data_IF_634033195456
#
_entry.id   IF_634033195456
#
_cell.length_a   1.000
_cell.length_b   1.000
_cell.length_c   1.000
_cell.angle_alpha   90.00
_cell.angle_beta   90.00
_cell.angle_gamma   90.00
#
_symmetry.space_group_name_H-M   'P 1'
#
loop_
_entity.id
_entity.type
_entity.pdbx_description
1 polymer ?
#
# COMPACT_ATOMS: atom_id res chain seq x y z
N UNK A 1 1.29 -18.63 0.91
CA UNK A 1 2.47 -17.76 -0.04
C UNK A 1 1.74 -16.47 -0.11
N UNK A 2 2.36 -15.79 0.42
CA UNK A 2 2.25 -14.07 0.24
C UNK A 2 1.95 -13.48 -1.06
N UNK A 3 1.58 -12.95 -1.75
CA UNK A 3 1.32 -12.36 -2.75
C UNK A 3 2.04 -10.82 -3.05
N UNK A 4 3.27 -10.77 -2.88
CA UNK A 4 3.51 -9.19 -2.85
C UNK A 4 2.93 -8.52 -4.47
N UNK A 5 2.41 -7.45 -4.12
CA UNK A 5 2.36 -6.32 -5.82
C UNK A 5 3.73 -5.43 -5.23
N UNK A 6 3.67 -4.64 -6.61
CA UNK A 6 4.36 -3.30 -6.65
C UNK A 6 4.26 -2.22 -5.80
N UNK A 7 2.51 -2.22 -6.20
CA UNK A 7 1.97 -1.44 -5.15
C UNK A 7 2.53 -1.64 -3.92
N UNK A 8 2.49 -2.43 -2.97
CA UNK A 8 2.23 -2.73 -1.62
C UNK A 8 4.13 -2.56 -1.30
N UNK A 9 4.91 -2.53 -2.57
CA UNK A 9 6.69 -2.56 -2.23
C UNK A 9 6.64 -1.05 -2.31
N UNK A 10 6.11 -0.29 -2.93
CA UNK A 10 5.71 0.88 -2.69
C UNK A 10 5.41 1.95 -1.51
N UNK A 11 4.21 1.24 -1.30
CA UNK A 11 3.42 1.65 -0.19
C UNK A 11 4.57 1.01 1.13
N UNK A 12 5.10 0.06 1.00
CA UNK A 12 6.10 -0.24 2.50
C UNK A 12 7.19 0.85 2.18
N UNK A 13 7.71 1.29 0.81
CA UNK A 13 8.69 2.25 1.58
C UNK A 13 8.32 3.29 1.62
N UNK A 14 7.49 3.98 1.24
CA UNK A 14 6.71 5.33 2.18
C UNK A 14 6.23 5.30 3.15
N UNK A 15 5.95 3.90 4.21
CA UNK A 15 6.19 3.69 5.25
C UNK A 15 8.04 3.66 5.88
N UNK A 16 8.54 3.36 5.09
CA UNK A 16 9.80 3.17 5.79
C UNK A 16 10.28 4.58 5.89
N UNK A 17 10.12 5.83 4.80
CA UNK A 17 10.82 6.79 4.38
C UNK A 17 10.26 7.76 5.43
N UNK A 18 8.83 7.25 6.48
CA UNK A 18 8.79 8.12 7.53
C UNK A 18 8.92 7.72 8.96
N UNK A 19 9.69 6.51 8.63
CA UNK A 19 10.71 5.71 9.99
C UNK A 19 11.72 5.83 10.03
N UNK A 20 12.41 6.36 8.70
CA UNK A 20 14.05 7.20 8.51
C UNK A 20 13.93 8.53 8.70
N UNK A 21 12.71 9.61 8.56
CA UNK A 21 12.83 10.66 9.25
C UNK A 21 13.13 11.05 10.70
N UNK A 22 12.15 9.60 10.97
CA UNK A 22 12.05 9.50 12.69
C UNK A 22 13.41 8.83 12.92
N UNK A 23 14.21 8.58 12.83
CA UNK A 23 15.40 7.89 13.13
C UNK A 23 16.66 8.61 13.12
N UNK A 24 17.03 8.61 14.29
CA UNK A 24 18.52 9.17 15.01
C UNK A 24 19.86 8.93 14.46
N UNK A 25 19.76 7.33 14.12
CA UNK A 25 21.07 6.50 13.94
C UNK A 25 21.64 7.09 12.79
N UNK A 26 23.00 7.51 12.40
CA UNK A 26 23.55 7.73 11.45
C UNK A 26 23.54 6.51 10.10
N UNK A 27 23.55 7.13 9.04
CA UNK A 27 23.59 6.31 7.38
C UNK A 27 25.02 6.49 7.41
N UNK A 28 25.36 4.96 7.26
CA UNK A 28 26.79 4.55 6.38
C UNK A 28 27.01 5.12 5.03
N UNK A 29 27.95 5.01 5.05
CA UNK A 29 28.01 5.36 3.51
C UNK A 29 27.98 4.46 2.39
N UNK A 30 28.23 3.21 2.76
CA UNK A 30 27.82 1.69 2.05
C UNK A 30 25.87 1.90 1.91
N UNK A 31 25.54 2.05 3.69
CA UNK A 31 23.96 1.63 2.86
C UNK A 31 23.38 3.08 1.79
N UNK A 32 24.32 4.25 1.93
CA UNK A 32 23.73 4.98 0.91
C UNK A 32 23.85 4.86 -0.50
N UNK A 33 25.37 4.18 -0.55
CA UNK A 33 26.22 3.67 -1.73
C UNK A 33 24.84 2.72 -2.35
N UNK A 34 24.72 2.20 -1.98
CA UNK A 34 23.81 0.73 -1.95
C UNK A 34 21.83 1.27 -2.63
N UNK A 35 21.90 2.29 -1.35
CA UNK A 35 20.26 2.82 -1.70
C UNK A 35 20.43 3.72 -3.29
N UNK A 36 21.46 4.56 -3.29
CA UNK A 36 21.29 5.39 -4.44
C UNK A 36 21.77 4.61 -5.92
N UNK A 37 21.92 3.73 -5.51
CA UNK A 37 22.24 2.27 -6.97
C UNK A 37 20.51 1.55 -7.35
N UNK A 38 20.04 1.77 -5.82
CA UNK A 38 18.86 0.77 -6.27
C UNK A 38 17.87 1.88 -6.90
N UNK A 39 18.08 3.34 -6.74
CA UNK A 39 16.65 4.26 -6.83
C UNK A 39 17.10 4.50 -8.44
N UNK A 40 18.35 4.50 -9.44
CA UNK A 40 18.72 4.58 -10.25
C UNK A 40 18.34 3.62 -11.13
N UNK A 41 18.05 1.81 -10.58
CA UNK A 41 17.69 0.51 -11.21
C UNK A 41 16.54 0.77 -11.28
N UNK A 42 16.08 1.17 -10.13
CA UNK A 42 14.51 1.22 -10.04
C UNK A 42 13.84 1.99 -11.11
N UNK A 43 14.52 3.34 -10.85
CA UNK A 43 14.00 4.23 -12.40
C UNK A 43 14.11 3.79 -13.23
N UNK A 44 15.03 2.91 -13.74
CA UNK A 44 15.63 2.55 -14.93
C UNK A 44 14.43 1.24 -15.41
N UNK A 45 14.17 0.50 -14.59
CA UNK A 45 12.84 -0.57 -14.36
C UNK A 45 11.80 -0.01 -14.39
N UNK A 46 11.22 1.10 -14.25
CA UNK A 46 10.13 2.08 -14.29
C UNK A 46 10.15 2.75 -16.10
N UNK A 47 10.86 3.38 -16.21
CA UNK A 47 11.47 4.24 -18.06
C UNK A 47 11.93 3.41 -18.39
N UNK A 48 12.62 2.84 -18.56
CA UNK A 48 13.53 2.21 -19.36
C UNK A 48 14.83 2.94 -19.61
N UNK A 49 15.57 2.04 -19.90
CA UNK A 49 16.86 2.60 -20.54
C UNK A 49 16.87 3.51 -21.41
N UNK A 50 17.53 4.49 -20.89
CA UNK A 50 17.43 6.03 -21.78
C UNK A 50 15.91 6.72 -21.90
N UNK A 51 14.50 6.26 -21.22
CA UNK A 51 13.31 6.52 -20.86
C UNK A 51 12.73 6.15 -23.02
N UNK A 52 13.35 5.19 -22.90
CA UNK A 52 12.84 4.30 -23.56
C UNK A 52 11.36 3.81 -23.97
N UNK A 53 10.93 3.40 -22.63
CA UNK A 53 9.60 3.08 -22.28
C UNK A 53 8.32 4.45 -22.20
N UNK A 54 8.87 5.66 -22.51
CA UNK A 54 8.26 6.53 -22.16
C UNK A 54 8.00 6.94 -23.55
N UNK A 55 6.83 7.91 -23.58
CA UNK A 55 6.37 8.44 -25.35
C UNK A 55 7.04 9.48 -25.05
N UNK A 56 7.73 10.31 -26.55
CA UNK A 56 8.49 11.39 -26.68
C UNK A 56 8.31 12.08 -26.17
N UNK A 57 6.88 13.02 -26.37
CA UNK A 57 5.90 13.87 -25.79
C UNK A 57 6.19 14.33 -24.25
N UNK A 58 6.60 13.06 -23.55
CA UNK A 58 6.94 13.34 -21.80
C UNK A 58 8.27 13.19 -21.70
N UNK A 59 8.92 14.41 -22.21
CA UNK A 59 10.69 14.93 -22.15
C UNK A 59 11.09 15.22 -20.62
N UNK A 60 10.09 15.11 -19.40
CA UNK A 60 10.81 15.12 -17.92
C UNK A 60 10.98 13.85 -17.75
N UNK A 61 10.11 13.10 -17.84
CA UNK A 61 10.34 11.71 -17.73
C UNK A 61 11.25 11.32 -18.02
N UNK A 62 11.22 11.36 -19.54
CA UNK A 62 12.76 10.96 -20.05
C UNK A 62 14.02 11.77 -19.92
N UNK A 63 14.22 12.60 -19.30
CA UNK A 63 15.12 13.26 -18.83
C UNK A 63 15.66 12.96 -17.50
N UNK A 64 14.51 12.62 -16.76
CA UNK A 64 14.93 11.83 -15.06
C UNK A 64 16.00 10.78 -15.56
N UNK A 65 15.88 9.83 -16.24
CA UNK A 65 16.92 8.54 -16.46
C UNK A 65 17.97 9.29 -16.87
N UNK A 66 17.99 9.84 -18.14
CA UNK A 66 19.52 10.15 -18.91
C UNK A 66 19.90 11.66 -18.14
N UNK A 67 19.76 12.24 -17.01
CA UNK A 67 20.67 13.45 -16.36
C UNK A 67 20.53 12.71 -14.89
N UNK A 68 20.32 11.68 -14.71
CA UNK A 68 20.77 10.66 -13.31
C UNK A 68 22.08 11.30 -12.96
N UNK A 69 22.94 11.40 -11.80
CA UNK A 69 24.03 12.16 -11.63
C UNK A 69 24.89 10.83 -11.57
N UNK A 70 26.23 10.54 -12.44
CA UNK A 70 26.74 9.58 -12.58
C UNK A 70 28.01 10.65 -12.16
N UNK A 71 29.16 9.42 -11.83
CA UNK A 71 29.14 7.72 -11.84
C UNK A 71 28.27 7.56 -10.64
N UNK A 72 27.84 6.57 -10.36
CA UNK A 72 27.29 5.92 -9.88
C UNK A 72 28.03 5.37 -8.53
N UNK A 73 27.97 5.36 -7.49
CA UNK A 73 29.27 5.09 -6.68
C UNK A 73 28.91 4.38 -5.67
N UNK A 74 29.34 2.69 -6.49
CA UNK A 74 28.88 1.74 -5.64
C UNK A 74 29.79 0.52 -6.17
N UNK A 75 29.99 -0.91 -5.65
CA UNK A 75 30.36 -1.95 -5.93
C UNK A 75 29.79 -2.54 -7.40
N UNK A 76 29.43 -2.11 -8.30
CA UNK A 76 29.01 -2.31 -10.03
C UNK A 76 29.73 -1.92 -11.25
N UNK A 77 29.81 -2.38 -12.04
CA UNK A 77 30.13 -2.60 -13.33
C UNK A 77 28.47 -2.50 -14.08
N UNK A 78 28.12 -1.43 -14.89
CA UNK A 78 27.61 -1.37 -15.92
C UNK A 78 27.20 -2.23 -17.19
N UNK A 79 26.94 -3.39 -17.97
CA UNK A 79 27.19 -3.55 -19.18
C UNK A 79 26.76 -2.91 -20.48
N UNK A 80 27.65 -3.10 -21.27
CA UNK A 80 27.20 -2.36 -22.28
C UNK A 80 26.88 -3.80 -23.52
N UNK A 81 25.56 -3.33 -24.01
CA UNK A 81 25.00 -4.51 -24.82
C UNK A 81 25.60 -5.23 -26.54
N UNK A 82 26.64 -5.30 -26.78
CA UNK A 82 27.33 -6.10 -27.86
C UNK A 82 25.78 -7.21 -28.25
N UNK A 83 25.16 -7.52 -29.45
CA UNK A 83 24.58 -8.64 -30.19
C UNK A 83 24.91 -9.83 -30.45
N UNK A 84 24.36 -11.10 -30.25
CA UNK A 84 24.52 -12.33 -31.01
C UNK A 84 23.86 -13.93 -29.97
N UNK A 85 23.42 -14.91 -30.73
CA UNK A 85 22.62 -15.57 -30.18
C UNK A 85 23.22 -16.93 -30.04
N UNK A 86 22.10 -18.14 -29.61
CA UNK A 86 22.33 -19.72 -29.86
C UNK A 86 22.58 -20.10 -28.38
N UNK A 87 22.72 -21.39 -27.64
CA UNK A 87 21.57 -22.37 -27.96
C UNK A 87 20.75 -22.87 -27.00
N UNK A 88 20.33 -23.47 -27.05
CA UNK A 88 19.20 -24.31 -25.84
C UNK A 88 19.57 -26.20 -25.40
N UNK A 89 20.63 -26.41 -25.19
CA UNK A 89 20.99 -28.03 -24.93
C UNK A 89 21.63 -28.23 -23.54
N UNK A 90 21.79 -26.90 -22.74
CA UNK A 90 22.95 -27.42 -21.63
C UNK A 90 22.06 -27.51 -20.32
N UNK A 91 20.74 -26.87 -20.47
CA UNK A 91 19.63 -26.69 -18.85
C UNK A 91 19.71 -27.63 -18.17
N UNK A 92 19.65 -29.13 -18.25
CA UNK A 92 18.93 -29.90 -17.39
C UNK A 92 19.56 -30.32 -16.53
N UNK A 93 21.41 -30.56 -16.31
CA UNK A 93 22.34 -30.64 -15.26
C UNK A 93 22.44 -30.08 -14.23
N UNK A 94 22.09 -28.49 -14.40
CA UNK A 94 22.54 -27.93 -13.26
C UNK A 94 21.60 -27.12 -12.06
N UNK A 95 20.87 -27.36 -12.24
CA UNK A 95 19.28 -27.21 -11.77
C UNK A 95 19.27 -27.81 -10.06
N UNK A 96 20.30 -28.74 -9.90
CA UNK A 96 20.48 -29.47 -8.33
C UNK A 96 21.45 -28.38 -7.47
N UNK A 97 22.31 -27.70 -7.71
CA UNK A 97 23.60 -27.08 -6.77
C UNK A 97 23.09 -25.58 -5.94
N UNK A 98 21.89 -25.14 -6.37
CA UNK A 98 22.10 -23.89 -5.55
C UNK A 98 21.04 -23.73 -4.62
N UNK A 99 20.97 -24.68 -3.47
CA UNK A 99 19.71 -24.80 -2.58
C UNK A 99 20.49 -24.36 -1.07
N UNK A 100 20.05 -22.81 -0.30
CA UNK A 100 20.10 -22.55 1.19
C UNK A 100 21.06 -21.32 1.01
N UNK A 101 20.62 -20.28 1.10
CA UNK A 101 20.66 -19.53 2.27
C UNK A 101 19.39 -18.69 2.55
N UNK A 102 19.08 -18.87 3.92
CA UNK A 102 17.69 -17.84 4.47
C UNK A 102 17.08 -16.74 3.04
N UNK A 103 15.74 -17.45 3.11
CA UNK A 103 14.03 -16.80 2.76
C UNK A 103 14.34 -15.41 1.66
N UNK A 104 15.16 -15.60 1.19
CA UNK A 104 14.72 -14.59 -0.70
C UNK A 104 14.65 -15.91 -1.64
N UNK A 105 14.08 -16.18 -2.23
CA UNK A 105 13.78 -17.23 -3.25
C UNK A 105 14.40 -16.50 -4.65
N UNK A 106 16.08 -16.85 -3.98
CA UNK A 106 16.74 -16.54 -5.44
C UNK A 106 15.99 -17.97 -6.32
N UNK A 107 14.98 -17.87 -7.35
CA UNK A 107 14.85 -18.65 -8.50
C UNK A 107 15.23 -19.08 -9.23
N UNK A 108 15.87 -19.81 -9.77
CA UNK A 108 16.65 -20.15 -11.18
C UNK A 108 16.49 -19.42 -12.60
N UNK A 109 17.59 -18.63 -13.02
CA UNK A 109 17.33 -18.10 -14.27
C UNK A 109 17.58 -18.97 -15.31
N UNK A 110 16.73 -19.17 -16.64
CA UNK A 110 16.81 -19.83 -17.69
C UNK A 110 17.68 -18.81 -18.73
N UNK A 111 18.03 -18.01 -18.54
CA UNK A 111 18.82 -17.01 -19.50
C UNK A 111 20.43 -16.60 -19.84
N UNK A 112 21.22 -17.21 -20.90
CA UNK A 112 22.68 -17.02 -20.87
C UNK A 112 23.20 -15.85 -20.84
N UNK A 113 22.46 -14.48 -20.81
CA UNK A 113 23.01 -13.38 -21.50
C UNK A 113 22.18 -12.34 -19.89
N UNK A 114 22.23 -12.56 -18.78
CA UNK A 114 21.98 -11.76 -17.53
C UNK A 114 22.93 -10.92 -17.05
N UNK A 115 23.13 -10.07 -17.05
CA UNK A 115 24.04 -8.75 -16.29
C UNK A 115 24.69 -9.39 -14.67
N UNK A 116 26.21 -8.76 -14.84
CA UNK A 116 26.63 -9.39 -13.53
C UNK A 116 25.54 -8.93 -12.54
N UNK A 117 25.33 -9.61 -11.96
CA UNK A 117 24.13 -9.65 -10.55
C UNK A 117 25.31 -8.64 -9.41
N UNK A 118 24.37 -8.27 -8.87
CA UNK A 118 24.99 -7.06 -7.73
C UNK A 118 25.85 -7.95 -6.81
N UNK A 119 27.09 -7.76 -6.64
CA UNK A 119 27.60 -8.03 -5.76
C UNK A 119 26.91 -8.16 -4.44
N UNK A 120 26.75 -9.41 -3.93
CA UNK A 120 25.28 -9.83 -3.10
C UNK A 120 26.22 -9.33 -1.29
N UNK A 121 27.27 -9.37 -1.80
CA UNK A 121 28.10 -9.93 0.07
C UNK A 121 28.05 -7.75 0.04
N UNK A 122 27.89 -7.06 -0.75
CA UNK A 122 27.50 -5.51 -0.37
C UNK A 122 26.36 -4.78 -0.41
N UNK A 123 25.28 -5.35 -0.17
CA UNK A 123 23.56 -5.46 -0.17
C UNK A 123 23.50 -5.85 1.43
N UNK A 124 22.67 -4.11 1.65
CA UNK A 124 22.03 -4.40 3.32
C UNK A 124 21.28 -5.60 3.45
N UNK A 125 21.19 -6.44 4.54
CA UNK A 125 20.73 -7.64 4.54
C UNK A 125 19.34 -6.98 5.22
N UNK A 126 17.91 -8.02 5.09
CA UNK A 126 16.62 -7.50 5.00
C UNK A 126 16.14 -7.48 7.10
N UNK A 127 17.36 -8.33 7.89
CA UNK A 127 17.66 -8.24 8.93
C UNK A 127 18.21 -6.89 9.56
N UNK A 128 18.23 -5.92 8.81
CA UNK A 128 19.61 -4.79 9.15
C UNK A 128 18.14 -4.04 9.97
N UNK A 129 18.25 -3.49 10.89
CA UNK A 129 17.41 -3.13 11.77
C UNK A 129 17.12 -1.64 11.07
N UNK A 130 18.44 -0.91 10.28
CA UNK A 130 18.40 0.84 9.84
C UNK A 130 17.17 0.55 8.56
N UNK A 131 16.59 2.06 8.84
CA UNK A 131 15.09 2.04 7.75
C UNK A 131 15.63 2.20 6.28
N UNK A 132 17.08 2.90 6.32
CA UNK A 132 17.84 2.96 4.83
C UNK A 132 17.82 1.75 4.47
N UNK A 133 18.55 0.53 5.24
CA UNK A 133 18.79 -0.68 4.74
C UNK A 133 17.13 -1.33 4.27
N UNK A 134 16.41 -1.55 4.66
CA UNK A 134 14.85 -1.64 4.64
C UNK A 134 15.06 -1.09 3.29
N UNK A 135 14.63 0.45 3.09
CA UNK A 135 14.43 1.08 1.87
C UNK A 135 15.27 0.79 0.72
N UNK A 136 15.78 -0.05 0.76
CA UNK A 136 17.22 -0.66 -0.46
C UNK A 136 16.67 -1.50 -1.19
N UNK A 137 16.15 -2.15 0.26
CA UNK A 137 15.51 -3.89 0.07
C UNK A 137 14.42 -3.74 -0.48
N UNK A 138 13.35 -2.73 -0.36
CA UNK A 138 12.09 -2.60 -0.80
C UNK A 138 12.08 -2.22 -2.01
N UNK A 139 12.93 -1.25 -2.57
CA UNK A 139 13.07 -0.51 -3.80
C UNK A 139 13.96 -1.23 -4.69
N UNK A 140 15.08 -2.61 -3.82
CA UNK A 140 15.30 -3.64 -4.81
C UNK A 140 14.29 -4.54 -5.31
N UNK A 141 13.70 -5.04 -4.44
CA UNK A 141 12.63 -6.57 -4.82
C UNK A 141 11.56 -5.37 -5.53
N UNK A 142 11.06 -4.17 -5.61
CA UNK A 142 10.23 -3.16 -6.45
C UNK A 142 11.30 -3.34 -7.95
N UNK A 143 12.50 -2.93 -8.03
CA UNK A 143 13.14 -3.34 -9.58
C UNK A 143 13.08 -4.27 -10.08
N UNK A 144 13.18 -5.35 -8.93
CA UNK A 144 13.27 -7.07 -9.88
C UNK A 144 11.52 -6.94 -10.41
N UNK A 145 10.95 -7.05 -9.38
CA UNK A 145 9.61 -7.09 -9.77
C UNK A 145 8.98 -6.30 -11.37
N UNK A 146 9.21 -5.01 -11.22
CA UNK A 146 9.34 -4.31 -12.41
C UNK A 146 10.21 -5.07 -13.60
N UNK A 147 11.34 -5.68 -13.47
CA UNK A 147 12.12 -5.41 -14.53
C UNK A 147 11.56 -7.07 -15.17
N UNK A 148 11.32 -8.14 -14.39
CA UNK A 148 10.14 -9.24 -14.60
C UNK A 148 9.45 -8.95 -15.84
N UNK A 149 8.93 -8.01 -15.24
CA UNK A 149 7.21 -7.55 -15.95
C UNK A 149 7.61 -7.14 -17.10
N UNK A 150 8.35 -6.36 -17.20
CA UNK A 150 8.75 -5.90 -18.76
C UNK A 150 9.52 -6.47 -19.56
N UNK A 151 9.80 -7.74 -19.27
CA UNK A 151 10.27 -8.82 -20.06
C UNK A 151 9.19 -9.84 -20.54
N UNK A 152 8.54 -9.73 -19.94
CA UNK A 152 7.24 -10.37 -20.62
C UNK A 152 6.13 -9.66 -21.09
N UNK A 153 5.87 -8.08 -20.99
CA UNK A 153 5.01 -7.03 -21.75
C UNK A 153 5.33 -5.89 -21.79
N UNK A 154 4.74 -4.75 -22.52
CA UNK A 154 5.11 -3.86 -23.25
C UNK A 154 4.84 -2.42 -22.43
N UNK A 155 5.37 -1.31 -22.44
CA UNK A 155 5.05 -0.09 -21.61
C UNK A 155 3.57 0.11 -21.08
N UNK A 156 3.83 0.77 -20.18
CA UNK A 156 2.64 1.27 -19.26
C UNK A 156 1.83 2.32 -19.93
N UNK A 157 0.77 1.59 -20.87
CA UNK A 157 -0.64 2.58 -20.76
C UNK A 157 -0.74 3.89 -20.04
N UNK A 158 -1.07 3.85 -18.64
CA UNK A 158 -0.70 4.84 -17.47
C UNK A 158 0.42 5.68 -17.61
N UNK A 159 0.74 6.64 -18.25
CA UNK A 159 1.43 7.91 -17.84
C UNK A 159 1.17 8.40 -16.71
N UNK A 160 0.01 8.84 -16.28
CA UNK A 160 0.02 9.56 -15.43
C UNK A 160 0.32 8.85 -14.22
N UNK A 161 -0.17 7.79 -13.86
CA UNK A 161 0.46 6.93 -13.30
C UNK A 161 2.21 6.44 -13.13
N UNK A 162 2.44 6.41 -13.94
CA UNK A 162 4.10 6.41 -14.19
C UNK A 162 4.57 7.51 -13.71
N UNK A 163 3.88 8.79 -14.07
CA UNK A 163 4.56 9.97 -13.28
C UNK A 163 4.14 10.32 -11.85
N UNK A 164 3.25 9.93 -11.16
CA UNK A 164 3.17 9.29 -9.86
C UNK A 164 3.92 8.78 -9.09
N UNK A 165 4.33 7.74 -9.85
CA UNK A 165 4.73 6.48 -9.11
C UNK A 165 6.24 7.05 -9.10
N UNK A 166 6.91 7.52 -10.16
CA UNK A 166 8.54 8.33 -10.45
C UNK A 166 8.42 9.35 -9.24
N UNK A 167 7.34 10.48 -9.19
CA UNK A 167 7.60 11.23 -7.78
C UNK A 167 7.07 10.81 -6.77
N UNK A 168 6.84 10.09 -6.46
CA UNK A 168 7.05 8.67 -4.86
C UNK A 168 8.09 8.48 -4.79
N UNK A 169 8.71 7.76 -5.87
CA UNK A 169 10.44 7.74 -5.52
C UNK A 169 11.50 8.47 -5.62
N UNK A 170 10.92 9.32 -6.29
CA UNK A 170 11.89 10.84 -6.01
C UNK A 170 11.59 11.87 -4.84
N UNK A 171 10.46 11.59 -4.13
CA UNK A 171 10.22 12.27 -3.14
C UNK A 171 10.63 11.25 -1.79
N UNK A 172 10.90 10.29 -1.97
CA UNK A 172 11.66 9.15 -0.82
C UNK A 172 13.41 9.32 -1.37
N UNK A 173 13.63 9.51 -2.10
CA UNK A 173 15.06 9.61 -2.59
C UNK A 173 15.50 11.39 -2.36
N UNK A 174 15.21 12.30 -2.49
CA UNK A 174 15.29 13.47 -2.05
C UNK A 174 15.41 13.47 0.14
N UNK A 175 14.63 12.30 0.41
CA UNK A 175 14.00 12.48 1.89
C UNK A 175 15.59 12.20 2.20
N UNK A 176 16.12 10.90 1.63
CA UNK A 176 17.06 9.69 1.83
C UNK A 176 18.29 10.34 1.81
N UNK A 177 18.50 11.23 1.02
CA UNK A 177 19.31 12.31 0.55
C UNK A 177 19.57 13.36 1.67
N UNK A 178 18.69 14.22 2.14
CA UNK A 178 18.79 15.17 3.30
C UNK A 178 19.08 14.23 4.39
N UNK A 179 18.58 13.63 4.95
CA UNK A 179 18.77 12.42 5.96
C UNK A 179 20.19 11.77 6.21
N UNK A 180 20.83 11.27 4.55
CA UNK A 180 22.07 11.11 5.02
C UNK A 180 23.21 12.27 5.02
N UNK A 181 22.97 13.50 4.05
CA UNK A 181 23.66 14.57 4.29
C UNK A 181 23.88 15.11 6.38
N UNK A 182 22.69 14.86 6.52
CA UNK A 182 22.67 15.30 8.16
C UNK A 182 23.47 14.13 8.65
N UNK A 183 23.51 12.93 8.68
CA UNK A 183 24.05 11.79 9.00
C UNK A 183 25.46 11.34 9.00
N UNK A 184 26.27 12.27 7.70
CA UNK A 184 27.47 12.05 6.99
C UNK A 184 28.51 13.25 7.39
N UNK A 185 29.98 12.68 7.23
CA UNK A 185 31.00 14.39 7.38
C UNK A 185 30.70 15.00 6.00
N UNK A 186 30.90 15.99 6.19
CA UNK A 186 31.01 17.04 4.97
C UNK A 186 31.60 16.90 4.31
N UNK A 187 32.98 15.80 3.81
CA UNK A 187 33.94 15.84 2.86
C UNK A 187 32.69 14.49 1.78
N UNK A 188 31.79 14.05 2.63
CA UNK A 188 31.18 13.15 2.03
C UNK A 188 29.43 13.34 1.21
N UNK A 189 29.09 14.25 1.78
CA UNK A 189 27.80 14.89 1.03
C UNK A 189 27.83 15.03 -0.21
N UNK A 190 28.60 15.70 -1.18
CA UNK A 190 28.64 15.40 -2.60
C UNK A 190 27.92 15.10 -3.12
N UNK A 191 27.80 13.95 -3.07
CA UNK A 191 26.88 12.83 -3.68
C UNK A 191 25.33 12.90 -3.08
N UNK A 192 24.95 12.53 -1.86
CA UNK A 192 23.82 12.20 -1.67
C UNK A 192 22.93 13.96 -1.84
N UNK A 193 24.05 15.45 -1.84
CA UNK A 193 23.25 16.43 -1.97
C UNK A 193 22.77 16.65 -3.61
N UNK A 194 24.10 16.13 -4.61
CA UNK A 194 23.48 15.80 -6.06
C UNK A 194 22.67 15.33 -6.34
N UNK A 195 22.41 13.87 -5.88
CA UNK A 195 20.97 13.34 -6.23
C UNK A 195 19.76 13.84 -5.37
N UNK A 196 19.92 14.10 -4.26
CA UNK A 196 19.22 15.38 -4.16
C UNK A 196 18.50 16.27 -4.85
N UNK A 197 19.00 17.25 -5.19
CA UNK A 197 19.08 18.34 -6.14
C UNK A 197 18.56 17.75 -7.84
N UNK A 198 19.15 16.85 -7.81
CA UNK A 198 18.16 16.00 -8.82
C UNK A 198 16.89 15.79 -9.16
N UNK A 199 16.49 15.09 -7.77
CA UNK A 199 15.23 14.51 -7.65
C UNK A 199 14.40 15.91 -7.33
N UNK A 200 14.64 16.67 -6.23
CA UNK A 200 13.75 17.82 -6.00
C UNK A 200 13.47 18.86 -7.44
N UNK A 201 14.66 18.92 -8.48
CA UNK A 201 14.38 19.19 -9.62
C UNK A 201 13.31 18.88 -10.66
N UNK A 202 13.08 17.37 -10.28
CA UNK A 202 12.33 16.69 -11.21
C UNK A 202 11.04 16.86 -10.36
N UNK A 203 11.17 16.74 -9.39
CA UNK A 203 9.46 16.86 -8.67
C UNK A 203 8.94 17.84 -8.69
N UNK A 204 9.31 19.06 -8.86
CA UNK A 204 8.83 20.35 -9.82
C UNK A 204 8.39 20.35 -10.80
N UNK A 205 9.16 19.64 -11.80
CA UNK A 205 8.27 19.59 -13.49
C UNK A 205 7.99 18.48 -13.69
N UNK A 206 7.53 17.07 -12.33
CA UNK A 206 6.31 16.38 -12.70
C UNK A 206 4.63 16.83 -12.31
N UNK A 207 4.80 17.97 -11.95
CA UNK A 207 3.65 18.45 -11.55
C UNK A 207 2.40 18.10 -12.29
N UNK A 208 1.65 17.51 -11.77
CA UNK A 208 0.10 16.46 -12.16
C UNK A 208 -0.64 17.62 -11.99
N UNK A 209 -1.61 17.97 -12.95
CA UNK A 209 -2.84 18.37 -12.89
C UNK A 209 -4.13 17.54 -12.46
N UNK A 210 -4.01 16.23 -12.02
CA UNK A 210 -4.97 15.37 -11.57
C UNK A 210 -4.54 14.55 -10.35
N UNK A 211 -4.60 14.15 -9.67
CA UNK A 211 -4.38 12.95 -9.21
C UNK A 211 -4.08 11.49 -9.45
N UNK A 212 -3.50 11.32 -9.96
CA UNK A 212 -3.47 9.46 -10.83
C UNK A 212 -2.80 8.55 -9.90
N UNK A 213 -3.60 7.28 -9.53
CA UNK A 213 -2.89 6.67 -9.03
C UNK A 213 -2.30 5.52 -9.62
N UNK A 214 -0.98 4.99 -9.37
CA UNK A 214 -0.33 4.35 -10.57
C UNK A 214 -0.97 2.99 -10.81
N UNK A 215 -1.98 2.76 -11.31
CA UNK A 215 -2.87 1.46 -11.61
C UNK A 215 -2.49 0.23 -11.47
N UNK A 216 -1.19 0.44 -13.07
CA UNK A 216 -0.60 -0.88 -13.41
C UNK A 216 0.77 -1.47 -12.11
N UNK A 217 1.19 -0.81 -11.15
CA UNK A 217 1.70 -1.34 -10.08
C UNK A 217 0.81 -2.57 -9.36
N UNK A 218 -0.51 -2.39 -9.16
CA UNK A 218 -1.33 -3.27 -8.74
C UNK A 218 -1.11 -4.39 -9.88
N UNK A 219 -1.21 -4.63 -10.60
CA UNK A 219 -1.21 -5.52 -11.81
C UNK A 219 0.29 -6.52 -11.59
N UNK A 220 1.15 -5.78 -11.63
CA UNK A 220 2.74 -6.28 -11.23
C UNK A 220 2.91 -7.14 -9.50
N UNK A 221 2.23 -8.22 -9.89
CA UNK A 221 2.41 -9.05 -8.92
C UNK A 221 3.36 -9.96 -9.02
N UNK A 222 4.77 -10.13 -7.77
CA UNK A 222 5.28 -11.23 -7.50
C UNK A 222 5.02 -12.87 -8.32
N UNK A 223 3.78 -13.25 -8.59
CA UNK A 223 2.86 -14.10 -9.16
C UNK A 223 2.19 -13.79 -10.27
N UNK A 224 2.74 -13.96 -11.90
CA UNK A 224 2.13 -13.98 -13.02
C UNK A 224 2.92 -15.05 -13.83
N UNK A 225 1.68 -15.81 -14.40
CA UNK A 225 0.63 -15.88 -15.63
C UNK A 225 -0.14 -17.22 -15.23
N UNK A 226 -1.41 -17.14 -15.66
CA UNK A 226 -2.29 -18.04 -15.80
C UNK A 226 -2.10 -19.59 -15.17
N UNK A 227 -3.37 -19.65 -14.40
CA UNK A 227 -4.18 -20.97 -14.70
C UNK A 227 -5.20 -20.92 -13.75
N UNK A 228 -6.70 -21.14 -14.94
CA UNK A 228 -7.97 -20.47 -14.22
C UNK A 228 -8.03 -21.04 -12.68
N UNK A 229 -8.67 -20.01 -12.14
CA UNK A 229 -9.23 -20.03 -10.72
C UNK A 229 -9.59 -21.75 -9.87
N UNK A 230 -8.81 -22.11 -9.67
CA UNK A 230 -9.33 -23.80 -9.51
C UNK A 230 -8.69 -24.53 -8.05
N UNK A 231 -8.72 -22.90 -7.10
CA UNK A 231 -8.75 -22.75 -5.85
C UNK A 231 -9.34 -21.05 -4.74
N UNK A 232 -10.38 -21.38 -4.22
CA UNK A 232 -11.14 -20.53 -3.27
C UNK A 232 -9.76 -19.70 -2.47
N UNK A 233 -8.59 -20.05 -2.91
CA UNK A 233 -7.51 -19.28 -1.87
C UNK A 233 -6.85 -18.35 -2.76
N UNK A 234 -6.97 -18.64 -4.20
CA UNK A 234 -5.91 -17.38 -5.55
C UNK A 234 -7.36 -16.30 -5.65
N UNK A 235 -8.70 -16.57 -5.10
CA UNK A 235 -9.94 -15.79 -5.16
C UNK A 235 -9.65 -14.45 -4.44
N UNK A 236 -9.14 -15.12 -3.12
CA UNK A 236 -9.33 -13.83 -2.01
C UNK A 236 -7.98 -12.62 -2.20
N UNK A 237 -7.14 -13.02 -3.06
CA UNK A 237 -5.80 -11.85 -2.83
C UNK A 237 -6.81 -11.45 -4.29
N UNK A 238 -6.80 -11.97 -5.06
CA UNK A 238 -7.38 -10.72 -6.52
C UNK A 238 -8.81 -10.19 -5.89
N UNK A 239 -9.51 -10.35 -5.59
CA UNK A 239 -10.95 -9.84 -4.89
C UNK A 239 -10.63 -8.93 -3.98
N UNK A 240 -9.46 -8.62 -2.49
CA UNK A 240 -9.03 -8.14 -2.00
C UNK A 240 -8.62 -7.11 -2.67
N UNK A 241 -7.74 -7.41 -3.64
CA UNK A 241 -7.06 -5.86 -4.56
C UNK A 241 -7.96 -5.17 -5.42
N UNK A 242 -8.52 -6.25 -5.93
CA UNK A 242 -9.82 -5.67 -6.96
C UNK A 242 -10.84 -4.24 -6.17
N UNK A 243 -11.01 -5.04 -4.75
CA UNK A 243 -12.08 -3.98 -4.21
C UNK A 243 -11.17 -2.86 -3.12
N UNK A 244 -9.82 -3.16 -3.05
CA UNK A 244 -9.08 -1.94 -2.65
C UNK A 244 -8.60 -0.54 -3.53
N UNK A 245 -8.12 -1.45 -4.93
CA UNK A 245 -7.43 -0.72 -5.98
C UNK A 245 -9.62 0.40 -6.23
N UNK A 246 -10.77 -0.58 -6.36
CA UNK A 246 -12.09 0.04 -6.91
C UNK A 246 -12.60 1.13 -5.47
N UNK A 247 -12.13 0.92 -4.73
CA UNK A 247 -12.75 1.33 -3.28
C UNK A 247 -11.70 2.57 -2.93
N UNK A 248 -10.52 2.29 -3.37
CA UNK A 248 -9.73 3.83 -3.28
C UNK A 248 -10.21 5.47 -4.19
N UNK A 249 -10.61 4.33 -5.49
CA UNK A 249 -11.34 5.40 -6.54
C UNK A 249 -12.58 6.10 -5.81
N UNK A 250 -13.19 5.33 -5.34
CA UNK A 250 -14.69 6.01 -5.15
C UNK A 250 -14.38 6.67 -3.70
N UNK A 251 -13.74 6.48 -3.00
CA UNK A 251 -13.00 7.19 -1.72
C UNK A 251 -12.81 8.81 -1.94
N UNK A 252 -11.54 8.89 -2.95
CA UNK A 252 -11.20 9.82 -3.59
C UNK A 252 -12.09 10.76 -4.62
N UNK A 253 -13.18 10.37 -5.45
CA UNK A 253 -14.08 10.86 -6.28
C UNK A 253 -14.31 12.39 -5.72
N UNK A 254 -14.42 13.07 -6.50
CA UNK A 254 -14.88 14.04 -6.35
C UNK A 254 -16.03 14.59 -5.21
N UNK A 255 -17.34 13.73 -4.75
CA UNK A 255 -18.00 13.50 -4.43
C UNK A 255 -18.61 12.12 -4.02
N UNK A 256 -17.74 11.52 -2.86
CA UNK A 256 -18.02 10.43 -2.40
C UNK A 256 -19.66 9.68 -2.41
N UNK A 257 -19.75 8.45 -2.63
CA UNK A 257 -21.43 8.25 -2.26
C UNK A 257 -21.35 7.57 -1.24
N UNK A 258 -22.49 8.96 -0.64
CA UNK A 258 -22.58 8.04 0.97
C UNK A 258 -23.31 6.59 1.26
N UNK A 259 -23.74 5.84 -0.07
CA UNK A 259 -24.08 4.45 0.08
C UNK A 259 -22.38 3.57 0.34
N UNK A 260 -21.29 4.26 -0.78
CA UNK A 260 -20.03 3.93 -0.91
C UNK A 260 -19.13 4.18 0.60
N UNK A 261 -19.63 5.40 1.12
CA UNK A 261 -18.93 5.15 2.45
C UNK A 261 -19.53 4.35 3.73
N UNK A 262 -20.75 3.75 3.94
CA UNK A 262 -21.49 2.96 4.32
C UNK A 262 -20.69 1.47 3.98
N UNK A 263 -20.37 1.33 2.72
CA UNK A 263 -20.29 0.06 2.69
C UNK A 263 -18.98 -0.11 2.51
N UNK A 264 -17.97 0.71 3.03
CA UNK A 264 -16.78 0.55 3.32
C UNK A 264 -16.16 0.28 4.97
N UNK A 265 -17.34 0.78 5.89
CA UNK A 265 -17.41 0.78 7.10
C UNK A 265 -17.79 -1.04 7.54
N UNK A 266 -19.01 -1.30 6.94
CA UNK A 266 -19.68 -2.76 6.48
C UNK A 266 -18.40 -3.84 6.37
N UNK A 267 -17.53 -3.32 5.30
CA UNK A 267 -16.92 -3.93 4.60
C UNK A 267 -15.52 -4.62 5.75
N UNK A 268 -14.90 -3.12 6.45
CA UNK A 268 -14.49 -3.02 7.68
C UNK A 268 -15.00 -4.44 8.81
N UNK A 269 -16.23 -4.04 9.30
CA UNK A 269 -16.94 -5.02 9.70
C UNK A 269 -16.42 -6.48 10.17
N UNK A 270 -17.22 -6.83 8.64
CA UNK A 270 -16.82 -8.01 7.99
C UNK A 270 -15.54 -8.68 8.27
N UNK A 271 -14.40 -7.55 7.71
CA UNK A 271 -13.30 -8.24 7.45
C UNK A 271 -13.04 -8.64 8.83
N UNK A 272 -12.98 -7.87 9.75
CA UNK A 272 -12.51 -7.99 11.56
C UNK A 272 -13.43 -9.21 11.93
N UNK A 273 -14.19 -9.21 11.63
CA UNK A 273 -15.07 -10.53 12.08
C UNK A 273 -14.25 -11.78 11.36
N UNK A 274 -14.40 -11.69 10.57
CA UNK A 274 -13.59 -12.86 9.84
C UNK A 274 -12.35 -13.32 10.24
N UNK A 275 -11.18 -11.96 10.63
CA UNK A 275 -9.83 -12.26 11.23
C UNK A 275 -10.33 -12.72 12.78
N UNK A 276 -11.35 -12.28 13.28
CA UNK A 276 -11.56 -12.64 14.85
C UNK A 276 -12.04 -14.36 14.75
N UNK A 277 -12.71 -14.91 14.19
CA UNK A 277 -13.30 -16.25 13.71
C UNK A 277 -11.93 -17.08 13.00
N UNK A 278 -11.26 -16.75 12.19
CA UNK A 278 -10.09 -17.44 11.79
C UNK A 278 -8.64 -17.38 12.77
N UNK A 279 -8.70 -16.79 13.68
CA UNK A 279 -8.02 -16.53 15.18
C UNK A 279 -8.58 -17.60 15.64
N UNK A 280 -9.94 -17.45 16.42
CA UNK A 280 -10.18 -18.20 17.15
C UNK A 280 -10.34 -19.95 16.98
N UNK A 281 -10.48 -20.54 15.00
CA UNK A 281 -10.58 -21.52 14.85
C UNK A 281 -8.77 -22.37 14.84
N UNK A 282 -7.73 -21.56 14.92
CA UNK A 282 -6.58 -22.21 14.89
C UNK A 282 -5.77 -22.25 16.61
N UNK A 283 -4.81 -23.04 16.91
CA UNK A 283 -3.75 -22.99 18.20
C UNK A 283 -3.43 -21.58 17.61
N UNK A 284 -3.29 -20.43 16.59
CA UNK A 284 -3.04 -19.71 16.25
C UNK A 284 -2.91 -18.03 17.45
N UNK A 285 -3.16 -18.40 18.72
CA UNK A 285 -2.89 -17.59 19.71
C UNK A 285 -2.05 -15.73 19.80
N UNK A 286 -0.85 -16.22 18.08
CA UNK A 286 0.24 -16.00 18.09
C UNK A 286 0.10 -14.29 17.11
N UNK A 287 -1.56 -14.65 16.64
CA UNK A 287 -2.08 -13.12 15.57
C UNK A 287 -2.86 -11.86 16.21
N UNK A 288 -3.78 -12.71 16.88
CA UNK A 288 -4.56 -11.76 17.99
C UNK A 288 -4.27 -10.68 18.85
N UNK A 289 -2.83 -10.78 19.27
CA UNK A 289 -2.54 -10.50 20.87
C UNK A 289 -3.08 -11.17 21.78
N UNK A 290 -2.95 -11.19 23.09
CA UNK A 290 -3.80 -11.40 24.46
C UNK A 290 -5.15 -10.86 24.47
N UNK A 291 -5.29 -9.62 23.87
CA UNK A 291 -6.53 -9.16 23.89
C UNK A 291 -7.73 -8.98 23.27
N UNK A 292 -8.36 -9.89 22.36
CA UNK A 292 -9.47 -9.45 21.64
C UNK A 292 -10.37 -8.56 21.79
N UNK A 293 -10.64 -7.50 23.08
CA UNK A 293 -11.69 -6.87 23.28
C UNK A 293 -10.98 -5.44 22.10
N UNK A 294 -10.05 -5.07 21.72
CA UNK A 294 -9.59 -4.19 20.95
C UNK A 294 -10.24 -4.30 19.13
N UNK A 295 -10.34 -5.79 18.89
CA UNK A 295 -11.15 -6.04 17.65
C UNK A 295 -12.60 -5.69 17.73
N UNK A 296 -13.16 -6.05 18.46
CA UNK A 296 -14.30 -5.82 19.27
C UNK A 296 -15.35 -4.30 19.44
N UNK A 297 -14.31 -3.72 19.60
CA UNK A 297 -14.08 -2.32 20.37
C UNK A 297 -14.56 -1.63 18.68
N UNK A 298 -13.41 -2.50 17.72
CA UNK A 298 -13.23 -1.41 16.66
C UNK A 298 -14.53 -2.02 15.68
N UNK A 299 -14.93 -3.12 15.78
CA UNK A 299 -16.02 -3.84 15.14
C UNK A 299 -17.65 -3.04 15.47
N UNK A 300 -17.69 -2.63 16.89
CA UNK A 300 -18.74 -2.09 17.41
C UNK A 300 -18.62 -0.89 16.85
N UNK A 301 -17.58 0.50 16.72
CA UNK A 301 -17.46 1.32 16.52
C UNK A 301 -17.55 1.84 14.86
N UNK A 302 -17.03 0.65 14.20
CA UNK A 302 -17.91 0.53 12.41
C UNK A 302 -19.09 0.49 12.46
N UNK A 303 -19.88 -0.15 13.40
CA UNK A 303 -21.26 -0.47 12.80
C UNK A 303 -22.27 0.56 13.42
N UNK A 304 -21.63 1.55 14.64
CA UNK A 304 -21.99 2.49 15.02
C UNK A 304 -22.57 3.62 14.36
N UNK A 305 -21.37 3.89 13.72
CA UNK A 305 -20.79 4.61 12.17
C UNK A 305 -21.93 3.91 10.96
N UNK A 306 -22.35 3.25 10.60
CA UNK A 306 -22.96 2.94 9.57
C UNK A 306 -24.68 3.05 10.12
N UNK A 307 -24.92 2.91 11.78
CA UNK A 307 -26.27 3.86 12.49
C UNK A 307 -26.08 4.77 12.36
N UNK A 308 -25.05 5.77 12.60
CA UNK A 308 -25.11 7.44 12.98
C UNK A 308 -25.54 8.08 11.63
N UNK A 309 -25.46 7.65 10.48
CA UNK A 309 -26.00 8.50 9.17
C UNK A 309 -27.56 8.90 9.53
N UNK A 310 -27.70 9.86 9.02
CA UNK A 310 -29.63 10.35 8.92
C UNK A 310 -30.04 9.65 7.87
N UNK A 311 -31.12 9.20 8.39
CA UNK A 311 -31.82 8.11 7.55
C UNK A 311 -32.15 8.72 6.50
N UNK A 312 -32.50 7.76 5.42
CA UNK A 312 -31.71 8.45 3.96
C UNK A 312 -31.26 9.39 3.37
N UNK A 313 -29.84 9.44 4.15
CA UNK A 313 -28.54 10.65 4.04
C UNK A 313 -28.20 9.84 2.14
N UNK A 314 -28.04 11.37 1.62
CA UNK A 314 -27.01 11.14 0.09
C UNK A 314 -26.12 12.17 -0.41
N UNK A 315 -25.53 12.04 -1.09
CA UNK A 315 -24.80 12.96 -1.90
C UNK A 315 -25.47 13.23 -3.02
N UNK A 316 -26.51 12.38 -3.37
CA UNK A 316 -27.40 12.69 -4.75
C UNK A 316 -25.84 11.66 -5.96
N UNK A 317 -25.19 11.24 -5.35
CA UNK A 317 -23.46 10.90 -6.23
C UNK A 317 -24.35 9.29 -6.15
N UNK A 318 -24.32 8.44 -7.39
CA UNK A 318 -24.22 7.08 -6.95
C UNK A 318 -22.91 6.46 -6.52
N UNK A 319 -22.83 4.91 -6.31
CA UNK A 319 -21.69 4.43 -6.29
C UNK A 319 -21.10 4.22 -7.64
N UNK A 320 -20.08 4.05 -7.81
CA UNK A 320 -19.22 3.45 -9.22
C UNK A 320 -20.00 1.99 -9.80
N UNK A 321 -20.37 1.53 -10.52
CA UNK A 321 -20.51 -0.29 -10.91
C UNK A 321 -19.78 -0.77 -10.42
N UNK A 322 -18.45 -0.63 -11.07
CA UNK A 322 -16.82 -1.69 -10.62
C UNK A 322 -16.62 -1.73 -8.86
N UNK A 323 -17.07 -0.28 -7.77
CA UNK A 323 -16.69 -0.35 -6.58
C UNK A 323 -17.71 -1.26 -5.89
N UNK A 324 -19.20 -1.51 -6.61
CA UNK A 324 -20.48 -2.33 -5.94
C UNK A 324 -20.08 -3.61 -6.11
N UNK A 325 -19.78 -4.29 -7.49
CA UNK A 325 -19.02 -5.46 -7.65
C UNK A 325 -18.18 -5.94 -7.26
N UNK A 326 -17.02 -5.27 -7.03
CA UNK A 326 -15.94 -6.00 -6.43
C UNK A 326 -16.03 -5.93 -4.59
N UNK A 327 -16.96 -5.13 -4.25
CA UNK A 327 -17.82 -4.90 -2.69
C UNK A 327 -18.55 -6.38 -2.80
N UNK A 328 -19.10 -6.58 -3.76
CA UNK A 328 -20.13 -7.86 -3.24
C UNK A 328 -18.91 -9.16 -3.87
N UNK A 329 -18.01 -9.24 -5.02
CA UNK A 329 -17.29 -10.17 -4.73
C UNK A 329 -16.53 -10.32 -3.30
N UNK A 330 -16.39 -9.77 -2.76
CA UNK A 330 -15.30 -9.55 -1.66
C UNK A 330 -16.18 -10.07 -0.36
N UNK A 331 -17.50 -9.60 -0.50
CA UNK A 331 -18.72 -10.32 0.69
C UNK A 331 -18.92 -11.67 -0.07
N UNK A 332 -18.90 -12.04 -0.69
CA UNK A 332 -19.03 -13.49 -1.49
C UNK A 332 -17.83 -14.44 -1.31
N UNK A 333 -16.69 -13.39 -1.07
CA UNK A 333 -15.46 -14.82 -0.61
C UNK A 333 -15.14 -14.77 0.90
N UNK A 334 -15.11 -13.39 1.95
CA UNK A 334 -15.50 -13.75 3.17
C UNK A 334 -16.31 -14.54 3.73
N UNK A 335 -17.95 -14.67 3.62
CA UNK A 335 -18.79 -15.31 4.14
C UNK A 335 -18.49 -16.86 3.80
N UNK A 336 -18.39 -17.13 3.03
CA UNK A 336 -17.59 -19.01 3.44
C UNK A 336 -16.45 -19.21 3.87
N UNK A 337 -15.53 -18.46 3.68
CA UNK A 337 -14.35 -18.32 4.75
C UNK A 337 -14.75 -18.09 6.30
N UNK A 338 -15.19 -16.87 6.57
CA UNK A 338 -15.94 -16.93 7.94
C UNK A 338 -17.01 -18.01 8.52
N UNK A 339 -17.67 -18.77 8.23
CA UNK A 339 -18.51 -19.97 8.11
C UNK A 339 -17.52 -21.46 7.94
N UNK A 340 -16.70 -21.22 7.31
CA UNK A 340 -15.45 -22.19 7.23
C UNK A 340 -14.23 -22.80 7.90
N UNK A 341 -14.13 -21.21 9.02
CA UNK A 341 -12.96 -21.02 9.64
C UNK A 341 -12.45 -22.11 10.41
N UNK A 342 -13.18 -23.30 11.42
CA UNK A 342 -12.32 -24.41 11.73
C UNK A 342 -12.43 -25.34 11.24
N UNK A 343 -12.56 -25.70 9.56
CA UNK A 343 -12.09 -26.41 8.31
C UNK A 343 -11.11 -26.31 7.40
N UNK A 344 -10.35 -25.02 7.86
CA UNK A 344 -9.40 -24.86 7.16
C UNK A 344 -8.31 -25.27 7.73
N UNK A 345 -7.25 -26.04 6.73
CA UNK A 345 -5.96 -26.04 7.18
C UNK A 345 -5.06 -25.35 7.87
N UNK A 346 -3.82 -25.62 8.33
CA UNK A 346 -2.73 -24.63 8.80
C UNK A 346 -2.88 -23.17 7.72
N UNK A 347 -2.03 -24.01 6.69
CA UNK A 347 -1.10 -23.37 5.69
C UNK A 347 -2.82 -22.28 4.92
N UNK A 348 -3.77 -22.74 4.92
CA UNK A 348 -4.66 -21.86 4.59
C UNK A 348 -5.46 -20.84 5.44
N UNK A 349 -5.42 -20.92 6.78
CA UNK A 349 -6.03 -20.20 7.70
C UNK A 349 -4.88 -19.12 7.48
N UNK A 350 -3.54 -19.42 7.48
CA UNK A 350 -2.71 -18.65 7.27
C UNK A 350 -2.51 -17.63 6.19
N UNK A 351 -2.61 -18.06 5.24
CA UNK A 351 -2.85 -17.12 3.36
C UNK A 351 -3.71 -16.68 3.74
N UNK A 352 -5.38 -17.13 4.16
CA UNK A 352 -6.24 -15.70 4.29
C UNK A 352 -6.08 -15.11 5.12
N UNK A 353 -5.59 -15.19 6.36
CA UNK A 353 -5.39 -14.12 7.62
C UNK A 353 -4.10 -13.24 6.67
N UNK A 354 -3.03 -13.50 5.92
CA UNK A 354 -2.23 -12.63 5.15
C UNK A 354 -3.11 -11.68 4.24
N UNK A 355 -3.70 -12.24 3.53
CA UNK A 355 -4.99 -11.22 2.89
C UNK A 355 -5.87 -10.45 3.51
N UNK A 356 -6.26 -10.67 4.49
CA UNK A 356 -7.39 -9.98 5.44
C UNK A 356 -6.56 -9.08 6.25
N UNK A 357 -5.13 -8.98 6.97
CA UNK A 357 -4.00 -8.37 7.18
C UNK A 357 -4.22 -7.40 6.05
N UNK A 358 -4.00 -7.48 5.11
CA UNK A 358 -3.53 -6.72 3.83
C UNK A 358 -4.91 -5.49 3.65
N UNK A 359 -6.11 -6.43 3.37
CA UNK A 359 -7.39 -5.86 3.43
C UNK A 359 -7.40 -4.88 4.57
N UNK A 360 -7.40 -5.04 6.05
CA UNK A 360 -7.39 -4.34 6.69
C UNK A 360 -6.60 -2.95 6.78
N UNK A 361 -4.96 -3.56 6.15
CA UNK A 361 -4.11 -2.01 6.11
C UNK A 361 -4.55 -1.42 4.93
N UNK A 362 -5.17 -1.75 4.30
CA UNK A 362 -5.97 -1.02 2.99
C UNK A 362 -6.65 -0.17 3.68
N UNK A 363 -7.51 -0.92 4.17
CA UNK A 363 -9.48 -0.14 4.82
C UNK A 363 -8.79 1.00 5.79
N UNK A 364 -7.41 0.78 6.71
CA UNK A 364 -7.25 2.10 7.51
C UNK A 364 -6.15 3.17 6.96
N UNK A 365 -5.60 2.70 5.88
CA UNK A 365 -5.65 4.10 4.60
C UNK A 365 -6.54 4.68 4.38
N UNK A 366 -7.53 4.18 3.84
CA UNK A 366 -8.92 4.93 3.40
C UNK A 366 -9.27 5.61 4.34
N UNK A 367 -9.64 4.75 6.09
CA UNK A 367 -10.44 5.80 6.66
C UNK A 367 -9.34 6.60 7.54
N UNK A 368 -8.43 6.71 7.30
CA UNK A 368 -7.55 8.21 7.33
C UNK A 368 -7.59 9.03 6.66
N UNK A 369 -7.53 8.90 5.10
CA UNK A 369 -7.93 9.73 3.86
C UNK A 369 -9.02 10.15 3.90
N UNK A 370 -9.90 9.83 4.54
CA UNK A 370 -11.63 9.81 4.78
C UNK A 370 -11.88 10.44 5.94
N UNK A 371 -11.11 10.73 7.06
CA UNK A 371 -11.42 11.11 8.50
C UNK A 371 -12.47 12.30 8.65
N UNK A 372 -11.78 13.05 7.41
CA UNK A 372 -13.01 14.31 7.59
C UNK A 372 -14.15 14.59 6.91
N UNK A 373 -13.99 13.41 5.88
CA UNK A 373 -15.38 13.39 4.58
C UNK A 373 -16.77 13.76 5.02
N UNK A 374 -16.94 13.16 6.21
CA UNK A 374 -18.41 13.71 6.84
C UNK A 374 -18.83 15.12 7.01
N UNK A 375 -17.39 15.65 7.75
CA UNK A 375 -17.60 17.11 8.16
C UNK A 375 -18.00 18.19 6.61
N UNK A 376 -16.34 17.30 5.87
CA UNK A 376 -16.65 18.58 4.35
C UNK A 376 -17.67 18.40 3.59
N UNK A 377 -18.51 16.90 3.37
CA UNK A 377 -20.08 16.93 2.99
C UNK A 377 -20.91 17.91 3.25
N UNK A 378 -20.61 17.77 4.38
CA UNK A 378 -22.21 18.94 5.74
C UNK A 378 -21.40 20.43 4.97
N UNK A 379 -20.22 20.45 5.62
CA UNK A 379 -19.78 22.11 4.96
C UNK A 379 -19.55 22.62 3.47
N UNK A 380 -19.71 21.57 2.71
CA UNK A 380 -20.01 21.65 1.09
C UNK A 380 -21.57 21.74 1.07
N UNK A 381 -22.35 21.51 2.03
CA UNK A 381 -23.92 21.44 1.79
C UNK A 381 -24.14 20.45 0.67
N UNK A 382 -23.57 19.33 0.50
CA UNK A 382 -23.28 18.04 -0.04
C UNK A 382 -23.97 16.75 0.37
N UNK A 383 -24.04 16.90 1.41
CA UNK A 383 -25.00 15.61 1.99
C UNK A 383 -26.36 16.15 2.24
N UNK A 384 -27.27 15.17 1.33
CA UNK A 384 -28.53 16.19 2.04
C UNK A 384 -29.11 14.66 2.80
N UNK A 385 -30.09 15.08 3.44
CA UNK A 385 -31.49 13.94 3.97
C UNK A 385 -32.57 14.29 4.20
N UNK A 386 -33.84 13.66 4.51
CA UNK A 386 -34.96 13.71 4.98
C UNK A 386 -34.79 15.19 5.77
N UNK A 387 -35.87 15.90 5.61
CA UNK A 387 -36.12 16.74 6.65
C UNK A 387 -36.31 16.35 7.89
N UNK A 388 -36.96 15.17 7.95
CA UNK A 388 -37.70 14.69 9.27
C UNK A 388 -36.39 14.00 9.54
N UNK A 389 -35.96 13.56 9.26
CA UNK A 389 -34.37 12.77 9.92
C UNK A 389 -33.24 13.62 10.42
N UNK A 390 -33.22 14.78 10.01
CA UNK A 390 -32.78 16.05 10.71
C UNK A 390 -32.88 16.38 11.99
N UNK A 391 -32.07 17.50 12.35
CA UNK A 391 -32.68 17.95 13.90
C UNK A 391 -33.66 19.04 13.47
N UNK A 392 -34.52 18.98 14.53
CA UNK A 392 -35.68 20.25 14.15
C UNK A 392 -35.91 21.21 14.67
N UNK A 393 -35.36 22.16 13.63
CA UNK A 393 -34.95 23.94 13.66
C UNK A 393 -36.65 24.34 13.16
N UNK A 394 -37.13 25.62 13.24
CA UNK A 394 -38.19 26.31 12.55
C UNK A 394 -37.84 26.96 11.58
N UNK A 395 -37.37 26.83 10.73
CA UNK A 395 -36.99 26.71 9.36
C UNK A 395 -37.60 25.32 8.78
N UNK A 396 -37.12 25.06 8.94
CA UNK A 396 -37.38 23.45 8.63
C UNK A 396 -38.50 22.85 8.60
N UNK A 397 -39.50 23.33 9.13
CA UNK A 397 -41.08 23.19 9.40
C UNK A 397 -41.77 22.88 8.50
N UNK A 398 -41.88 23.85 6.65
CA UNK A 398 -42.43 23.37 6.11
C UNK A 398 -41.77 21.85 5.08
N UNK A 399 -40.18 22.22 5.26
CA UNK A 399 -39.56 20.74 4.94
C UNK A 399 -40.06 19.14 5.12
N UNK A 400 -39.70 19.87 6.52
CA UNK A 400 -40.58 18.05 7.32
C UNK A 400 -41.96 17.61 6.93
N UNK A 401 -42.83 18.84 6.89
CA UNK A 401 -44.49 18.47 6.64
C UNK A 401 -44.44 17.91 5.27
N UNK A 402 -43.48 18.56 4.22
CA UNK A 402 -43.18 17.66 2.76
C UNK A 402 -42.46 16.70 3.07
N UNK A 403 -41.79 16.12 3.52
CA UNK A 403 -40.83 14.82 3.64
C UNK A 403 -39.29 15.67 2.79
N UNK A 404 -39.49 16.41 2.14
CA UNK A 404 -38.17 17.36 1.45
C UNK A 404 -36.86 16.70 1.77
N UNK A 405 -35.98 16.29 0.87
CA UNK A 405 -33.97 16.48 1.09
C UNK A 405 -33.54 17.91 1.09
N UNK A 406 -33.26 18.03 2.28
CA UNK A 406 -32.61 19.15 2.75
C UNK A 406 -30.71 18.76 2.82
N UNK A 407 -30.19 19.87 2.38
CA UNK A 407 -28.34 20.13 2.71
C UNK A 407 -28.39 19.75 4.57
N UNK A 408 -28.01 18.64 4.50
CA UNK A 408 -27.39 18.62 6.51
C UNK A 408 -26.44 19.23 6.52
N UNK A 409 -27.26 19.78 7.65
CA UNK A 409 -25.77 21.06 8.84
C UNK A 409 -24.80 19.85 9.49
N UNK A 410 -23.41 20.87 10.05
CA UNK A 410 -22.87 20.23 10.95
C UNK A 410 -23.23 19.35 12.54
N UNK A 411 -24.59 20.26 12.33
CA UNK A 411 -25.57 20.33 13.56
C UNK A 411 -26.38 18.78 13.53
N UNK A 412 -26.37 18.64 12.54
CA UNK A 412 -27.24 17.68 11.96
C UNK A 412 -26.57 16.41 12.30
N UNK A 413 -25.13 16.20 11.82
CA UNK A 413 -24.59 15.44 12.00
C UNK A 413 -23.06 15.15 12.76
N UNK A 414 -23.77 15.71 13.75
CA UNK A 414 -22.19 16.14 15.22
C UNK A 414 -22.10 14.34 15.70
N UNK A 415 -23.29 13.77 15.61
CA UNK A 415 -23.02 11.76 16.26
C UNK A 415 -21.68 11.44 15.38
N UNK A 416 -22.64 11.24 13.99
CA UNK A 416 -21.58 11.11 12.84
C UNK A 416 -20.46 11.50 12.91
N UNK A 417 -19.93 12.89 12.87
CA UNK A 417 -18.74 12.88 12.99
C UNK A 417 -17.63 12.34 14.05
N UNK A 418 -18.63 11.97 15.38
CA UNK A 418 -18.16 11.34 16.67
C UNK A 418 -17.50 10.65 16.55
N UNK A 419 -18.35 9.76 16.35
CA UNK A 419 -18.54 7.83 15.91
C UNK A 419 -17.82 7.93 14.75
N UNK A 420 -17.86 8.78 13.32
CA UNK A 420 -16.56 8.84 12.49
C UNK A 420 -15.29 8.80 13.06
N UNK A 421 -15.26 9.17 13.77
CA UNK A 421 -13.55 9.73 14.22
C UNK A 421 -13.10 8.64 15.63
N UNK A 422 -14.16 8.00 16.04
CA UNK A 422 -14.02 6.57 16.94
C UNK A 422 -13.54 5.82 16.25
N UNK A 423 -14.66 5.45 15.11
CA UNK A 423 -14.47 4.35 14.35
C UNK A 423 -13.10 4.25 13.66
N UNK A 424 -12.25 5.33 13.50
CA UNK A 424 -11.23 5.69 12.42
C UNK A 424 -10.29 5.24 13.58
N UNK A 425 -10.31 5.73 14.84
CA UNK A 425 -9.24 5.45 15.78
C UNK A 425 -9.22 3.85 16.30
N UNK A 426 -10.22 3.89 16.97
CA UNK A 426 -10.71 1.87 17.11
C UNK A 426 -9.89 1.29 16.04
N UNK A 427 -10.28 0.98 14.86
CA UNK A 427 -9.98 0.55 13.86
C UNK A 427 -8.55 0.61 13.70
N UNK A 428 -7.72 1.63 13.99
CA UNK A 428 -6.19 1.96 14.04
C UNK A 428 -5.33 1.52 14.92
N UNK A 429 -5.99 1.39 16.17
CA UNK A 429 -5.19 0.70 17.23
C UNK A 429 -5.95 -1.14 16.87
N UNK A 430 -6.78 -1.46 16.72
CA UNK A 430 -7.17 -2.84 15.96
C UNK A 430 -6.20 -3.01 15.00
N UNK A 431 -5.81 -2.48 13.93
CA UNK A 431 -4.79 -2.62 12.87
C UNK A 431 -3.54 -3.17 13.36
N UNK A 432 -3.03 -1.96 13.63
CA UNK A 432 -1.65 -1.92 14.64
C UNK A 432 -1.07 -2.83 15.56
N UNK A 433 -2.42 -3.57 16.33
CA UNK A 433 -2.18 -4.88 17.43
C UNK A 433 -2.18 -6.18 16.35
N UNK A 434 -3.00 -6.53 15.33
CA UNK A 434 -3.08 -7.05 14.10
C UNK A 434 -1.29 -6.97 13.81
N UNK A 435 -0.97 -6.00 13.50
CA UNK A 435 0.17 -5.86 12.29
C UNK A 435 1.78 -6.32 13.34
N UNK A 436 1.57 -5.94 14.77
CA UNK A 436 2.44 -5.94 15.56
C UNK A 436 2.52 -6.53 16.89
N UNK A 437 1.71 -8.08 17.25
CA UNK A 437 1.57 -8.86 18.11
C UNK A 437 2.69 -8.80 19.26
N UNK A 438 3.70 -8.60 19.06
CA UNK A 438 4.86 -8.80 20.03
C UNK A 438 5.49 -7.13 20.72
N UNK A 439 5.05 -6.10 20.15
CA UNK A 439 5.04 -4.74 20.66
C UNK A 439 3.70 -3.92 21.88
N UNK A 440 3.50 -4.62 21.86
CA UNK A 440 2.10 -4.68 22.71
C UNK A 440 1.94 -5.25 24.64
N UNK A 441 2.95 -6.16 24.22
CA UNK A 441 3.81 -6.42 25.01
C UNK A 441 4.89 -6.21 25.99
N UNK A 442 5.36 -5.02 25.58
CA UNK A 442 5.94 -3.98 26.76
C UNK A 442 5.69 -2.94 26.85
N UNK A 443 4.37 -2.47 26.82
CA UNK A 443 3.35 -1.67 26.94
C UNK A 443 2.70 -2.02 27.99
N UNK A 444 2.48 -3.06 28.28
CA UNK A 444 1.83 -3.80 28.94
C UNK A 444 2.22 -4.37 30.16
N UNK A 445 3.65 -4.88 30.46
CA UNK A 445 3.90 -5.26 31.03
C UNK A 445 4.98 -3.90 31.96
N UNK A 446 5.13 -2.78 31.16
CA UNK A 446 5.52 -1.55 31.96
C UNK A 446 4.17 -0.64 33.12
N UNK A 447 3.02 -1.11 32.90
CA UNK A 447 2.21 -0.40 33.79
C UNK A 447 1.93 -1.01 35.27
N UNK A 448 2.15 -2.31 35.15
CA UNK A 448 2.34 -2.61 36.55
C UNK A 448 3.69 -3.44 37.14
N UNK A 449 4.11 -2.17 37.64
CA UNK A 449 5.15 -2.40 38.61
C UNK A 449 4.53 -2.54 40.05
N UNK A 450 5.01 -3.26 40.92
CA UNK A 450 4.98 -3.00 41.80
C UNK A 450 4.59 -1.82 42.89
N UNK A 451 3.81 -1.37 43.49
CA UNK A 451 3.77 -0.31 44.37
C UNK A 451 3.85 -1.30 45.68
N UNK A 452 5.76 -0.73 46.33
CA UNK A 452 5.93 -1.28 47.38
C UNK A 452 5.35 0.06 48.66
#
# INVERSE_FOLDING_TARGET
MSTTTAADLLARAELLSRDLRRDARPVTLQQWAAFDVTVHRLLTAMLGEHGISVPKEHTALRALIDQYPQPLTGPVRMPRSESQPTTRDHFERQAAASTRRQHLLSVPSPAPDEPPALDVEGLPQITDPHPMARLTCAFGALADLLHRHRVLDRIPDDIDGLTDASRRVLAIAALAAHHTMASVPLANTQRPMTVGLHAEGFLDSLTTGRPAVARWLYEVAATHAQTAPSSPRRSLDVVVAEWARTSETEVHAAVPSVDSLRTLTRQGTHLLATIEELACAGDTRSWAGEDPTGLREAVTALIDVDQAWPSGASTLTRPAHTFVDASRALHEALEPLRLGAARLDGADRDTAMAALLRATSHLSHQLISGRTLPERLACSGLLFAPARSLTPAPDRLSDRKHGRHIPATLNDISDLMHTWHEAVDRFLQANVALMHPSQVRQMSSSDMGPSL
#
